data_IF_052434539619
#
_entry.id   IF_052434539619
#
_cell.length_a   1.000
_cell.length_b   1.000
_cell.length_c   1.000
_cell.angle_alpha   90.00
_cell.angle_beta   90.00
_cell.angle_gamma   90.00
#
_symmetry.space_group_name_H-M   'P 1'
#
loop_
_entity.id
_entity.type
_entity.pdbx_description
1 polymer ?
#
# COMPACT_ATOMS: atom_id res chain seq x y z
N UNK A 1 5.08 3.57 -5.68
CA UNK A 1 3.99 3.52 -6.51
C UNK A 1 3.64 3.54 -7.34
N UNK A 2 2.88 2.31 -8.08
CA UNK A 2 2.60 2.24 -9.19
C UNK A 2 1.36 1.82 -9.36
N UNK A 3 1.16 1.94 -10.77
CA UNK A 3 -0.66 1.65 -10.92
C UNK A 3 -0.75 0.59 -10.67
N UNK A 4 -2.22 0.07 -10.12
CA UNK A 4 -2.48 -1.06 -10.27
C UNK A 4 -3.01 -1.81 -11.28
N UNK A 5 -3.48 -1.30 -12.22
CA UNK A 5 -3.34 -2.12 -13.72
C UNK A 5 -2.89 -1.16 -14.51
N UNK A 6 -2.58 -1.65 -16.05
CA UNK A 6 -2.16 -0.38 -16.79
C UNK A 6 -3.56 -0.08 -17.45
N UNK A 7 -4.69 -0.31 -17.31
CA UNK A 7 -6.16 0.21 -18.27
C UNK A 7 -6.34 1.25 -17.61
N UNK A 8 -7.16 2.14 -18.46
CA UNK A 8 -7.54 3.38 -17.93
C UNK A 8 -9.09 3.40 -16.83
N UNK A 9 -9.80 1.95 -16.76
CA UNK A 9 -10.58 1.68 -16.09
C UNK A 9 -9.56 1.36 -14.21
N UNK A 10 -8.40 1.35 -14.16
CA UNK A 10 -7.72 1.35 -12.50
C UNK A 10 -7.22 2.51 -12.58
N UNK A 11 -7.08 3.45 -13.01
CA UNK A 11 -6.44 4.68 -13.19
C UNK A 11 -6.65 5.64 -11.99
N UNK A 12 -7.75 5.31 -11.29
CA UNK A 12 -7.74 5.78 -9.42
C UNK A 12 -7.47 4.83 -8.51
N UNK A 13 -6.65 3.49 -9.12
CA UNK A 13 -5.82 2.75 -7.94
C UNK A 13 -4.40 2.70 -7.90
N UNK A 14 -3.98 2.60 -7.04
CA UNK A 14 -2.76 2.20 -6.91
C UNK A 14 -1.92 1.45 -6.62
N UNK A 15 -0.71 0.24 -6.38
CA UNK A 15 0.15 -0.52 -5.38
C UNK A 15 1.11 0.43 -4.72
N UNK A 16 1.26 0.11 -3.28
CA UNK A 16 2.48 0.33 -2.58
C UNK A 16 2.90 -0.55 -2.45
N UNK A 17 4.06 -0.48 -2.10
CA UNK A 17 5.78 -1.02 -1.67
C UNK A 17 6.06 -0.16 -0.91
N UNK A 18 6.18 -0.06 0.27
CA UNK A 18 7.29 0.57 1.50
C UNK A 18 7.75 -0.38 2.05
N UNK A 19 8.83 -0.39 2.39
CA UNK A 19 10.00 -1.52 2.91
C UNK A 19 10.63 -0.37 4.11
N UNK A 20 10.47 -0.79 5.31
CA UNK A 20 10.60 0.07 6.32
C UNK A 20 11.05 -0.88 7.58
N UNK A 21 12.52 -0.60 8.37
CA UNK A 21 13.31 -1.67 8.88
C UNK A 21 12.56 -1.48 10.56
N UNK A 22 12.61 -2.80 11.28
CA UNK A 22 12.26 -2.75 12.63
C UNK A 22 12.23 -1.78 13.84
N UNK A 23 13.70 -0.89 13.40
CA UNK A 23 13.96 0.27 13.78
C UNK A 23 13.38 1.82 13.61
N UNK A 24 12.92 1.65 12.05
CA UNK A 24 12.45 2.61 11.31
C UNK A 24 11.14 2.71 12.08
N UNK A 25 10.24 1.30 12.33
CA UNK A 25 8.96 1.45 12.69
C UNK A 25 8.90 1.81 13.91
N UNK A 26 9.61 1.60 14.61
CA UNK A 26 9.52 2.09 16.38
C UNK A 26 9.80 3.73 16.04
N UNK A 27 10.55 4.70 15.21
CA UNK A 27 10.66 6.09 15.08
C UNK A 27 9.36 6.45 14.36
N UNK A 28 8.40 5.98 13.84
CA UNK A 28 7.35 6.50 13.39
C UNK A 28 7.24 7.09 11.78
N UNK A 29 9.23 6.57 11.21
CA UNK A 29 9.21 7.69 9.76
C UNK A 29 8.34 6.37 8.69
N UNK A 30 8.12 5.07 9.20
CA UNK A 30 6.99 4.48 8.01
C UNK A 30 5.90 4.97 8.33
N UNK A 31 4.91 5.30 9.11
CA UNK A 31 4.05 6.27 9.20
C UNK A 31 3.98 7.54 8.75
N UNK A 32 4.87 8.06 8.90
CA UNK A 32 5.33 9.46 8.21
C UNK A 32 5.15 9.78 6.56
N UNK A 33 5.55 8.59 6.21
CA UNK A 33 6.32 8.84 4.89
C UNK A 33 4.73 7.71 3.53
N UNK A 34 4.25 6.91 4.75
CA UNK A 34 2.29 6.84 4.63
C UNK A 34 1.40 7.98 4.56
N UNK A 35 1.92 9.04 5.19
CA UNK A 35 0.64 10.22 5.65
C UNK A 35 0.70 11.17 4.70
N UNK A 36 2.14 11.23 4.10
CA UNK A 36 2.59 12.01 3.28
C UNK A 36 2.56 11.67 2.03
N UNK A 37 2.38 10.09 1.32
CA UNK A 37 2.47 9.62 -0.16
C UNK A 37 0.89 9.44 -0.07
N UNK A 38 0.30 9.38 0.90
CA UNK A 38 -1.39 9.42 0.96
C UNK A 38 -1.99 10.76 1.01
N UNK A 39 -1.34 12.12 1.34
CA UNK A 39 -1.55 12.91 1.16
C UNK A 39 -1.45 13.50 -0.09
N UNK A 40 -0.33 13.11 -1.21
CA UNK A 40 -0.19 12.93 -2.19
C UNK A 40 -0.83 12.65 -3.70
N UNK A 41 -1.44 11.28 -3.22
CA UNK A 41 -2.03 10.84 -3.69
C UNK A 41 -4.06 11.29 -3.99
N UNK A 42 -4.40 11.64 -2.42
CA UNK A 42 -5.50 12.46 -2.81
C UNK A 42 -5.19 13.88 -3.23
N UNK A 43 -4.40 14.07 -3.44
CA UNK A 43 -4.40 15.76 -4.43
C UNK A 43 -4.68 15.15 -5.81
N UNK A 44 -4.07 14.00 -6.12
CA UNK A 44 -4.17 13.43 -7.64
C UNK A 44 -5.20 12.98 -7.82
N UNK A 45 -5.97 12.15 -6.84
CA UNK A 45 -8.00 12.22 -7.36
C UNK A 45 -7.87 10.51 -6.82
N UNK A 46 -6.52 9.82 -6.62
CA UNK A 46 -6.47 8.55 -6.37
C UNK A 46 -7.27 8.05 -5.24
N UNK A 47 -8.60 7.55 -5.70
CA UNK A 47 -9.25 6.49 -4.13
C UNK A 47 -8.77 5.50 -3.50
N UNK A 48 -7.96 4.41 -4.41
CA UNK A 48 -7.48 3.36 -3.65
C UNK A 48 -6.15 3.46 -3.32
N UNK A 49 -6.10 2.89 -1.97
CA UNK A 49 -4.64 2.78 -2.03
C UNK A 49 -4.51 0.93 -2.06
N UNK A 50 -3.38 -0.04 -2.54
CA UNK A 50 -3.49 -1.23 -2.26
C UNK A 50 -2.09 -1.69 -2.13
N UNK A 51 -2.05 -2.57 -0.58
CA UNK A 51 -0.25 -2.82 -0.36
C UNK A 51 -0.25 -4.33 -0.85
N UNK A 52 0.46 -4.71 -1.02
CA UNK A 52 0.95 -5.94 -1.11
C UNK A 52 1.85 -6.74 -0.50
N UNK A 53 1.74 -7.65 0.80
CA UNK A 53 2.74 -7.30 1.56
C UNK A 53 3.19 -9.29 1.65
N UNK A 54 4.61 -9.61 1.59
CA UNK A 54 4.67 -10.82 2.20
C UNK A 54 3.91 -11.36 3.12
N UNK A 55 4.04 -12.39 3.56
CA UNK A 55 3.22 -13.04 5.16
C UNK A 55 4.09 -14.57 5.06
N UNK A 56 4.51 -14.51 6.21
CA UNK A 56 5.11 -15.94 6.92
C UNK A 56 3.86 -16.80 7.35
N UNK A 57 3.38 -17.57 7.08
CA UNK A 57 2.78 -18.60 8.11
C UNK A 57 3.31 -18.58 9.23
N UNK A 58 4.53 -18.80 9.65
CA UNK A 58 5.19 -18.85 10.34
C UNK A 58 6.03 -17.67 10.73
N UNK A 59 6.37 -16.81 11.95
CA UNK A 59 7.79 -15.89 11.77
C UNK A 59 9.04 -16.42 12.27
N UNK A 60 10.01 -16.03 11.21
CA UNK A 60 10.98 -16.23 10.98
C UNK A 60 12.13 -14.76 11.57
N UNK A 61 13.00 -15.29 11.02
CA UNK A 61 14.00 -14.17 10.97
C UNK A 61 14.62 -13.26 9.77
N UNK A 62 13.80 -13.46 8.76
CA UNK A 62 13.41 -12.81 7.39
C UNK A 62 12.09 -11.74 7.36
N UNK A 63 10.80 -12.79 7.68
CA UNK A 63 9.77 -11.84 8.05
C UNK A 63 8.95 -12.00 9.04
N UNK A 64 7.95 -11.04 9.75
CA UNK A 64 7.59 -11.13 10.55
C UNK A 64 5.85 -10.74 10.19
N UNK A 65 5.52 -10.92 10.96
CA UNK A 65 3.67 -10.40 10.35
C UNK A 65 3.30 -9.26 10.92
N UNK A 66 4.73 -8.16 11.59
CA UNK A 66 4.42 -6.69 11.83
C UNK A 66 3.85 -5.93 10.79
N UNK A 67 4.18 -6.23 9.75
CA UNK A 67 3.86 -5.15 8.52
C UNK A 67 2.35 -5.31 7.93
N UNK A 68 1.61 -6.45 8.51
CA UNK A 68 0.28 -6.48 7.94
C UNK A 68 -0.47 -5.98 9.12
N UNK A 69 0.23 -5.88 10.74
CA UNK A 69 0.16 -4.94 11.90
C UNK A 69 0.08 -3.61 11.96
N UNK A 70 0.87 -2.95 10.82
CA UNK A 70 1.23 -2.13 11.02
C UNK A 70 0.40 -1.39 9.60
N UNK A 71 0.24 -1.90 8.35
CA UNK A 71 -1.01 -1.67 7.73
C UNK A 71 -2.49 -1.35 8.83
N UNK A 72 -2.43 -2.04 9.37
CA UNK A 72 -4.09 -2.00 10.10
C UNK A 72 -4.12 -0.96 10.90
N UNK A 73 -3.30 -1.03 11.31
CA UNK A 73 -2.87 0.53 12.20
C UNK A 73 -2.86 1.68 11.48
N UNK A 74 -2.81 1.64 10.37
CA UNK A 74 -3.11 3.15 9.48
C UNK A 74 -3.90 3.05 8.78
N UNK A 75 -5.09 1.99 9.04
CA UNK A 75 -6.29 1.94 8.50
C UNK A 75 -6.68 1.17 7.01
N UNK A 76 -5.74 0.20 6.69
CA UNK A 76 -6.00 -0.72 5.79
C UNK A 76 -6.68 -1.88 6.44
N UNK A 77 -7.38 -2.75 5.51
CA UNK A 77 -8.46 -4.17 5.62
C UNK A 77 -7.74 -4.69 4.27
N UNK A 78 -7.67 -6.46 5.35
CA UNK A 78 -7.34 -7.28 4.92
C UNK A 78 -7.97 -7.08 3.50
N UNK A 79 -8.03 -7.46 2.18
CA UNK A 79 -8.36 -8.12 0.85
C UNK A 79 -8.76 -9.45 0.93
N UNK A 80 -7.08 -10.01 0.71
CA UNK A 80 -6.98 -11.40 0.34
C UNK A 80 -5.56 -12.45 0.61
N UNK A 81 -5.53 -13.31 0.78
CA UNK A 81 -4.11 -13.89 0.96
C UNK A 81 -4.20 -15.03 -0.49
N UNK A 82 -2.67 -15.00 -0.96
CA UNK A 82 -1.90 -16.31 -1.95
C UNK A 82 -1.52 -16.88 -1.23
N UNK A 83 -1.38 -18.39 -1.08
CA UNK A 83 -0.64 -19.02 -0.31
C UNK A 83 0.58 -19.37 -1.04
N UNK A 84 1.31 -19.76 -0.49
CA UNK A 84 2.44 -20.33 -1.19
C UNK A 84 2.86 -19.51 -2.47
N UNK A 85 2.97 -18.44 -2.67
CA UNK A 85 2.82 -17.32 -3.86
C UNK A 85 4.65 -16.80 -3.68
N UNK A 86 5.01 -16.96 -2.95
CA UNK A 86 6.85 -16.20 -3.31
C UNK A 86 7.97 -17.26 -2.57
N UNK A 87 8.51 -17.15 -3.51
CA UNK A 87 9.61 -18.27 -3.12
C UNK A 87 11.20 -17.29 -2.61
N UNK A 88 11.69 -17.64 -1.45
CA UNK A 88 12.56 -16.82 -0.93
C UNK A 88 13.20 -17.28 0.32
N UNK A 89 14.44 -17.24 0.20
CA UNK A 89 15.30 -17.35 1.27
C UNK A 89 15.21 -18.92 1.50
N UNK A 90 15.10 -19.62 0.27
CA UNK A 90 14.71 -21.21 0.36
C UNK A 90 13.58 -21.61 1.57
N UNK A 91 12.41 -20.61 1.36
CA UNK A 91 11.17 -20.89 1.36
C UNK A 91 10.20 -20.04 1.38
N UNK A 92 8.46 -20.86 1.51
CA UNK A 92 7.55 -20.40 0.35
C UNK A 92 6.87 -19.73 1.31
N UNK A 93 6.53 -18.36 0.95
CA UNK A 93 5.71 -17.26 2.22
C UNK A 93 4.52 -16.77 1.21
N UNK A 94 3.76 -16.76 2.06
CA UNK A 94 2.24 -16.10 1.27
C UNK A 94 2.23 -14.57 1.21
N UNK A 95 1.57 -14.45 0.23
CA UNK A 95 1.09 -12.85 -0.36
C UNK A 95 -0.51 -12.41 0.08
N UNK A 96 -0.17 -11.35 0.59
CA UNK A 96 -1.31 -10.75 1.37
C UNK A 96 -1.61 -9.22 0.58
N UNK A 97 -2.81 -9.29 0.60
CA UNK A 97 -2.96 -8.17 -0.12
C UNK A 97 -4.17 -7.04 0.48
N UNK A 98 -3.95 -5.89 1.20
CA UNK A 98 -4.58 -4.51 2.10
C UNK A 98 -4.88 -3.63 1.38
N UNK A 99 -6.25 -3.24 1.24
CA UNK A 99 -6.88 -1.74 0.95
C UNK A 99 -7.19 -0.86 1.84
N UNK A 100 -6.85 0.23 1.14
CA UNK A 100 -7.41 1.70 2.23
C UNK A 100 -7.80 2.29 0.87
N UNK A 101 -9.38 2.75 1.33
CA UNK A 101 -10.39 4.16 0.37
C UNK A 101 -9.79 5.27 1.34
N UNK A 102 -9.07 6.05 0.60
CA UNK A 102 -8.61 7.61 0.59
C UNK A 102 -9.23 8.46 -0.06
N UNK A 103 -10.29 8.22 -0.93
CA UNK A 103 -11.37 9.48 -1.52
C UNK A 103 -12.60 9.16 -1.70
N UNK A 104 -13.41 9.83 -2.51
CA UNK A 104 -15.11 9.30 -2.45
C UNK A 104 -15.27 8.87 -3.61
N UNK A 105 -15.71 7.54 -3.98
CA UNK A 105 -15.91 6.87 -5.26
C UNK A 105 -17.40 7.51 -5.47
N UNK A 106 -17.50 8.35 -6.77
CA UNK A 106 -18.42 8.75 -7.20
C UNK A 106 -19.24 8.55 -8.81
N UNK A 107 -20.56 8.52 -9.25
CA UNK A 107 -20.27 7.68 -10.33
C UNK A 107 -20.16 8.77 -11.68
N UNK A 108 -19.78 10.01 -11.51
CA UNK A 108 -19.41 10.73 -12.34
C UNK A 108 -17.77 11.28 -11.65
N UNK A 109 -16.64 10.40 -12.08
CA UNK A 109 -15.16 10.76 -10.65
C UNK A 109 -14.57 11.53 -12.16
N UNK A 110 -13.93 12.49 -11.33
CA UNK A 110 -13.09 13.36 -11.95
C UNK A 110 -11.56 12.99 -12.02
N UNK A 111 -11.08 12.95 -13.59
CA UNK A 111 -9.50 12.19 -13.61
C UNK A 111 -8.68 12.54 -12.35
N UNK A 112 -7.75 11.44 -12.66
CA UNK A 112 -6.46 11.98 -12.05
C UNK A 112 -5.82 12.94 -12.12
N UNK A 113 -4.62 13.48 -11.61
CA UNK A 113 -3.86 14.76 -11.95
C UNK A 113 -2.60 13.88 -11.92
N UNK A 114 -1.74 13.79 -12.85
CA UNK A 114 -0.65 13.38 -13.18
C UNK A 114 0.48 14.31 -11.92
N UNK A 115 1.50 13.44 -11.19
CA UNK A 115 2.14 13.97 -9.90
C UNK A 115 3.18 15.13 -10.83
N UNK A 116 3.59 15.22 -12.21
CA UNK A 116 3.89 16.27 -12.58
C UNK A 116 3.06 17.81 -12.95
N UNK A 117 1.96 17.49 -12.65
CA UNK A 117 1.06 18.41 -13.01
C UNK A 117 0.66 19.09 -11.75
N UNK A 118 0.71 18.32 -10.58
CA UNK A 118 0.14 18.79 -9.84
C UNK A 118 0.93 19.92 -8.79
N UNK A 119 0.42 20.86 -8.19
CA UNK A 119 0.31 21.63 -7.24
C UNK A 119 -0.01 21.16 -5.60
N UNK A 120 1.05 20.67 -5.29
CA UNK A 120 1.09 20.13 -3.33
C UNK A 120 0.88 21.51 -2.98
N UNK A 121 -0.24 21.53 -1.67
CA UNK A 121 -0.36 22.25 -1.02
C UNK A 121 0.61 21.98 0.22
N UNK A 122 1.14 22.84 0.55
CA UNK A 122 1.96 23.22 1.82
C UNK A 122 1.09 23.26 3.23
#
# INVERSE_FOLDING_TARGET
>A
VSPFKERAAYDWSVETSIYVDMEQKRSGIGRRLYEELENILKQQGILNVNACIAYPQVEDEYLTKDSVLFHEKLGYTMVGTFHQCGYKFHRWYDMVWMEKFIGEHRENQPDIIPFPELKLEK
#
